data_IF_945543562402
#
_entry.id   IF_945543562402
#
_cell.length_a   1.000
_cell.length_b   1.000
_cell.length_c   1.000
_cell.angle_alpha   90.00
_cell.angle_beta   90.00
_cell.angle_gamma   90.00
#
_symmetry.space_group_name_H-M   'P 1'
#
loop_
_entity.id
_entity.type
_entity.pdbx_description
1 polymer ?
#
# COMPACT_ATOMS: atom_id res chain seq x y z
N UNK A 1 -1.00 -11.75 4.93
CA UNK A 1 -1.92 -11.52 4.16
C UNK A 1 -2.51 -10.27 3.55
N UNK A 2 -2.18 -9.60 2.55
CA UNK A 2 -2.53 -8.57 2.05
C UNK A 2 -3.88 -8.24 0.85
N UNK A 3 -4.37 -7.40 0.70
CA UNK A 3 -5.45 -6.96 -0.36
C UNK A 3 -5.45 -5.46 -0.41
N UNK A 4 -5.72 -5.47 -2.39
CA UNK A 4 -5.86 -4.16 -2.37
C UNK A 4 -7.16 -3.74 -2.80
N UNK A 5 -7.97 -2.39 -2.59
CA UNK A 5 -8.91 -1.70 -2.69
C UNK A 5 -8.87 -0.61 -3.30
N UNK A 6 -9.27 -0.86 -4.68
CA UNK A 6 -9.87 0.49 -5.47
C UNK A 6 -10.90 1.38 -5.23
N UNK A 7 -10.61 2.58 -4.60
CA UNK A 7 -11.48 3.87 -4.16
C UNK A 7 -11.54 4.77 -5.16
N UNK A 8 -12.61 5.20 -5.61
CA UNK A 8 -13.25 6.39 -6.76
C UNK A 8 -13.01 7.79 -5.91
N UNK A 9 -12.60 7.91 -6.27
CA UNK A 9 -12.20 9.85 -5.36
C UNK A 9 -12.41 11.11 -6.90
N UNK A 10 -12.41 12.53 -6.41
CA UNK A 10 -13.03 13.49 -7.45
C UNK A 10 -11.75 13.26 -8.55
N UNK A 11 -10.36 12.99 -7.77
CA UNK A 11 -9.28 13.00 -8.75
C UNK A 11 -8.52 12.50 -9.40
N UNK A 12 -9.60 11.05 -9.20
CA UNK A 12 -9.15 9.82 -9.96
C UNK A 12 -9.52 8.25 -9.23
N UNK A 13 -8.67 7.36 -9.76
CA UNK A 13 -9.02 6.20 -8.36
C UNK A 13 -7.76 6.12 -7.76
N UNK A 14 -7.55 5.83 -6.24
CA UNK A 14 -6.67 5.70 -5.57
C UNK A 14 -7.05 3.91 -4.84
N UNK A 15 -5.83 3.63 -4.67
CA UNK A 15 -5.71 1.97 -4.30
C UNK A 15 -4.86 1.83 -3.04
N UNK A 16 -6.20 1.20 -2.09
CA UNK A 16 -5.52 1.20 -0.48
C UNK A 16 -5.33 -0.04 -0.36
N UNK A 17 -3.85 -0.19 -0.59
CA UNK A 17 -3.23 -1.45 0.12
C UNK A 17 -3.73 -2.02 1.89
N UNK A 18 -4.60 -2.97 1.62
CA UNK A 18 -5.20 -3.49 3.44
C UNK A 18 -3.96 -4.81 4.14
N UNK A 19 -3.36 -4.82 5.02
CA UNK A 19 -3.01 -6.21 5.21
C UNK A 19 -3.17 -6.01 6.99
N UNK A 20 -3.02 -7.34 7.32
CA UNK A 20 -2.97 -7.41 9.21
C UNK A 20 -1.33 -7.99 9.47
N UNK A 21 -1.11 -7.54 10.75
CA UNK A 21 0.21 -7.89 11.47
C UNK A 21 0.28 -7.30 12.72
N UNK A 22 0.34 -8.65 13.47
CA UNK A 22 0.12 -8.68 15.20
C UNK A 22 -1.61 -8.37 15.63
N UNK A 23 -1.99 -9.01 14.82
CA UNK A 23 -3.42 -9.06 15.36
C UNK A 23 -4.22 -7.32 14.99
N UNK A 24 -3.31 -6.47 14.58
CA UNK A 24 -4.14 -4.93 13.95
C UNK A 24 -4.13 -4.82 12.50
N UNK A 25 -5.07 -4.42 11.95
CA UNK A 25 -5.23 -3.91 10.19
C UNK A 25 -4.28 -2.50 10.14
N UNK A 26 -3.06 -2.75 9.19
CA UNK A 26 -2.39 -1.66 8.58
C UNK A 26 -3.29 -1.20 7.49
N UNK A 27 -3.25 -0.18 6.51
CA UNK A 27 -3.01 0.12 5.38
C UNK A 27 -2.55 1.48 4.93
N UNK A 28 -2.33 1.42 3.30
CA UNK A 28 -1.48 2.96 2.76
C UNK A 28 -2.24 2.95 1.31
N UNK A 29 -3.00 3.97 0.91
CA UNK A 29 -3.29 4.33 -0.13
C UNK A 29 -2.57 5.15 -1.16
N UNK A 30 -2.82 4.39 -2.17
CA UNK A 30 -1.57 4.62 -3.15
C UNK A 30 -1.94 4.89 -4.65
N UNK A 31 -1.70 6.18 -5.62
CA UNK A 31 -2.65 6.97 -6.43
C UNK A 31 -3.01 5.89 -7.40
N UNK A 32 -1.43 4.70 -7.99
CA UNK A 32 -1.80 3.44 -8.90
C UNK A 32 -1.42 2.55 -8.55
N UNK A 33 -2.19 1.65 -9.53
CA UNK A 33 -2.41 -0.27 -9.57
C UNK A 33 -0.87 -0.32 -9.21
N UNK A 34 0.12 -0.44 -10.24
CA UNK A 34 1.51 -0.77 -10.54
C UNK A 34 2.01 -1.01 -9.11
N UNK A 35 2.06 0.09 -8.21
CA UNK A 35 2.68 0.71 -7.30
C UNK A 35 2.37 -0.01 -6.05
N UNK A 36 0.74 -0.39 -6.07
CA UNK A 36 0.05 -0.63 -4.95
C UNK A 36 0.30 -2.14 -4.93
N UNK A 37 0.54 -2.79 -6.04
CA UNK A 37 1.02 -4.26 -6.33
C UNK A 37 1.93 -4.77 -5.85
N UNK A 38 2.88 -3.63 -6.16
CA UNK A 38 4.52 -4.27 -5.57
C UNK A 38 4.77 -3.14 -4.61
N UNK A 39 3.76 -2.84 -3.52
CA UNK A 39 3.93 -2.98 -2.81
C UNK A 39 3.31 -3.78 -1.68
N UNK A 40 2.45 -4.56 -2.08
CA UNK A 40 1.74 -6.25 -1.87
C UNK A 40 2.45 -6.95 -1.38
N UNK A 41 3.65 -7.28 -2.13
CA UNK A 41 4.30 -7.87 -2.66
C UNK A 41 5.25 -7.98 -1.63
N UNK A 42 5.90 -7.33 -1.23
CA UNK A 42 6.71 -7.55 0.34
C UNK A 42 6.09 -7.51 1.64
N UNK A 43 5.06 -6.76 1.16
CA UNK A 43 4.32 -6.98 2.42
C UNK A 43 3.66 -8.31 2.83
N UNK A 44 2.99 -9.44 1.82
CA UNK A 44 3.69 -10.69 2.06
C UNK A 44 4.28 -11.07 2.50
N UNK A 45 5.77 -11.19 1.67
CA UNK A 45 7.06 -12.00 1.60
C UNK A 45 7.89 -11.45 3.05
N UNK A 46 7.89 -10.02 3.38
CA UNK A 46 8.58 -9.55 5.05
C UNK A 46 7.57 -9.19 6.18
N UNK A 47 6.68 -8.59 5.95
CA UNK A 47 5.77 -8.35 6.75
C UNK A 47 5.56 -6.63 6.13
N UNK A 48 4.94 -5.83 6.69
CA UNK A 48 4.76 -4.22 6.75
C UNK A 48 5.95 -3.61 6.79
N UNK A 49 6.97 -3.69 7.99
CA UNK A 49 8.02 -3.06 8.52
C UNK A 49 8.95 -2.82 7.57
N UNK A 50 9.64 -4.00 6.69
CA UNK A 50 10.15 -3.99 5.86
C UNK A 50 9.66 -3.45 4.19
N UNK A 51 8.40 -3.78 4.32
CA UNK A 51 7.82 -2.90 2.77
C UNK A 51 7.56 -1.89 2.83
N UNK A 52 7.42 -0.89 4.13
CA UNK A 52 7.30 0.73 4.27
C UNK A 52 8.62 1.20 4.50
N UNK A 53 9.82 0.58 4.67
CA UNK A 53 11.13 0.49 4.14
C UNK A 53 11.58 0.83 2.80
N UNK A 54 10.86 0.31 2.50
CA UNK A 54 10.87 0.34 0.64
C UNK A 54 10.49 1.17 0.40
N UNK A 55 9.32 2.05 0.66
CA UNK A 55 8.84 3.08 0.46
C UNK A 55 9.83 4.57 0.55
N UNK A 56 10.04 4.35 2.00
CA UNK A 56 10.83 5.23 2.32
C UNK A 56 12.03 5.68 1.65
N UNK A 57 12.89 4.31 1.20
CA UNK A 57 13.99 4.56 0.11
C UNK A 57 13.82 5.01 -1.06
N UNK A 58 12.50 5.18 -1.65
CA UNK A 58 12.31 6.18 -2.89
C UNK A 58 12.05 5.74 -3.89
N UNK A 59 11.08 4.48 -3.99
CA UNK A 59 10.13 4.32 -5.03
C UNK A 59 9.04 5.07 -5.68
N UNK A 60 8.61 5.31 -6.24
CA UNK A 60 7.86 6.69 -6.97
C UNK A 60 6.09 6.50 -5.98
N UNK A 61 6.43 5.95 -4.76
CA UNK A 61 4.56 5.93 -4.07
C UNK A 61 4.66 7.76 -3.21
N UNK A 62 3.59 8.15 -4.29
CA UNK A 62 2.56 9.25 -3.61
C UNK A 62 1.73 8.82 -2.85
N UNK A 63 1.94 9.06 -1.73
CA UNK A 63 1.30 8.34 -0.20
C UNK A 63 0.20 9.64 -0.42
N UNK A 64 -1.65 9.07 -0.74
CA UNK A 64 -2.20 10.18 -0.81
C UNK A 64 -2.80 10.31 0.70
N UNK A 65 -2.52 11.62 1.34
CA UNK A 65 -3.57 12.06 2.47
C UNK A 65 -4.75 12.27 2.01
N UNK A 66 -5.99 11.42 2.35
CA UNK A 66 -7.42 11.70 2.29
C UNK A 66 -7.80 13.13 3.27
#
# INVERSE_FOLDING_TARGET
MASIHAHKTNRGNTYCVLWRADGRQGSLTIENVPSAERFKAPVEDHGPDEALRVIEIGLDFTPVTL
#
